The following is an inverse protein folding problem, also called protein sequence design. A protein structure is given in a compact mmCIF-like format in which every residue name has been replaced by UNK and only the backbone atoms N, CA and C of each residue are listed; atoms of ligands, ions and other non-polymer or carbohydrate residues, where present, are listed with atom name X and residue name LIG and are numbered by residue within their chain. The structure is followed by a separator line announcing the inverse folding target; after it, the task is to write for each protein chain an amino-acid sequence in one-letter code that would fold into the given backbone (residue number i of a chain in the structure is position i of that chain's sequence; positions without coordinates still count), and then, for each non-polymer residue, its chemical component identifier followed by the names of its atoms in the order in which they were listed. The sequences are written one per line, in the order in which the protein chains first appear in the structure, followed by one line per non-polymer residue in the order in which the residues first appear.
data_IF_010412280273
#
_entry.id   IF_010412280273
#
_cell.length_a   1.000
_cell.length_b   1.000
_cell.length_c   1.000
_cell.angle_alpha   90.00
_cell.angle_beta   90.00
_cell.angle_gamma   90.00
#
_symmetry.space_group_name_H-M   'P 1'
#
loop_
_entity.id
_entity.type
_entity.pdbx_description
1 polymer ?
#
# COMPACT_ATOMS: atom_id res chain seq x y z
N UNK A 1 1.75 -7.46 16.80
CA UNK A 1 2.11 -7.09 15.24
C UNK A 1 0.83 -5.69 14.92
N UNK A 2 1.56 -4.52 14.63
CA UNK A 2 -0.12 -4.21 14.19
C UNK A 2 -0.61 -3.99 12.64
N UNK A 3 -1.66 -4.82 11.79
CA UNK A 3 -1.63 -5.05 10.55
C UNK A 3 -2.54 -3.45 9.84
N UNK A 4 -1.76 -2.78 9.15
CA UNK A 4 -2.19 -1.78 8.29
C UNK A 4 -2.68 -2.09 6.81
N UNK A 5 -4.22 -1.67 6.87
CA UNK A 5 -4.58 -1.80 5.44
C UNK A 5 -4.64 -0.28 4.61
N UNK A 6 -4.75 -0.14 3.61
CA UNK A 6 -4.28 1.06 2.85
C UNK A 6 -5.14 1.14 1.73
N UNK A 7 -6.36 2.59 2.03
CA UNK A 7 -7.15 2.33 0.81
C UNK A 7 -6.68 3.57 0.10
N UNK A 8 -6.38 3.27 -1.39
CA UNK A 8 -6.24 4.15 -2.52
C UNK A 8 -7.17 4.21 -3.56
N UNK A 9 -7.42 5.68 -4.38
CA UNK A 9 -7.67 5.61 -5.26
C UNK A 9 -6.94 6.03 -6.80
N UNK A 10 -6.04 6.12 -6.85
CA UNK A 10 -4.98 6.88 -7.92
C UNK A 10 -3.69 6.93 -7.85
N UNK A 11 -2.68 7.82 -7.67
CA UNK A 11 -1.64 8.17 -7.56
C UNK A 11 -0.63 6.95 -6.92
N UNK A 12 -1.05 7.16 -5.48
CA UNK A 12 -0.76 6.08 -4.43
C UNK A 12 0.69 7.12 -3.52
N UNK A 13 0.63 8.20 -3.85
CA UNK A 13 1.97 8.88 -3.37
C UNK A 13 2.23 8.86 -1.79
N UNK A 14 0.99 8.96 -1.06
CA UNK A 14 1.01 8.94 0.76
C UNK A 14 1.56 7.45 0.44
N UNK A 15 0.90 6.67 -0.04
CA UNK A 15 0.95 5.28 0.41
C UNK A 15 2.30 4.88 0.62
N UNK A 16 2.70 5.09 -0.92
CA UNK A 16 4.23 4.87 -1.21
C UNK A 16 5.10 5.55 0.21
N UNK A 17 4.94 6.86 0.37
CA UNK A 17 6.07 7.38 1.51
C UNK A 17 5.65 6.52 2.74
N UNK A 18 5.02 6.52 3.03
CA UNK A 18 3.91 5.16 4.28
C UNK A 18 5.03 3.99 4.29
N UNK A 19 4.78 3.09 3.39
CA UNK A 19 5.24 1.96 2.87
C UNK A 19 7.05 1.81 3.11
N UNK A 20 7.52 2.90 2.36
CA UNK A 20 8.75 3.17 2.33
C UNK A 20 9.53 3.45 3.83
N UNK A 21 8.39 4.16 4.55
CA UNK A 21 9.29 4.27 5.64
C UNK A 21 8.88 3.24 6.78
N UNK A 22 7.72 2.32 6.58
CA UNK A 22 8.52 1.13 7.71
C UNK A 22 9.47 0.50 7.35
N UNK A 23 9.47 0.31 6.22
CA UNK A 23 11.25 -0.52 5.48
C UNK A 23 12.01 0.35 5.87
N UNK A 24 12.18 0.99 5.91
CA UNK A 24 13.35 2.04 6.11
C UNK A 24 13.59 2.10 7.47
N UNK A 25 12.30 2.45 8.46
CA UNK A 25 12.40 2.76 9.84
C UNK A 25 12.35 1.92 10.86
N UNK A 26 12.11 0.75 10.19
CA UNK A 26 12.06 -0.60 10.83
C UNK A 26 10.85 -0.27 11.60
N UNK A 27 9.69 0.02 11.71
CA UNK A 27 8.16 0.35 12.33
C UNK A 27 8.45 -1.15 12.24
N UNK A 28 7.64 -1.19 13.53
CA UNK A 28 6.52 -2.80 14.01
C UNK A 28 5.30 -2.75 13.61
N UNK A 29 5.16 -2.46 12.34
CA UNK A 29 3.68 -2.45 11.42
C UNK A 29 4.09 -3.25 10.01
N UNK A 30 2.88 -4.27 9.94
CA UNK A 30 2.92 -5.31 9.04
C UNK A 30 1.49 -4.60 7.99
N UNK A 31 2.52 -3.84 6.50
CA UNK A 31 1.41 -3.80 5.28
C UNK A 31 0.84 -4.71 4.87
N UNK A 32 -0.18 -5.06 5.38
CA UNK A 32 -1.30 -6.60 4.71
C UNK A 32 -1.62 -6.49 3.58
N UNK A 33 -1.95 -5.00 3.17
CA UNK A 33 -3.06 -5.02 2.04
C UNK A 33 -2.87 -3.51 1.48
N UNK A 34 -3.41 -3.37 0.44
CA UNK A 34 -3.65 -2.44 -0.71
C UNK A 34 -4.85 -2.65 -1.37
N UNK A 35 -5.91 -1.26 -0.63
CA UNK A 35 -6.65 -1.65 -1.48
C UNK A 35 -7.45 -0.48 -2.31
N UNK A 36 -7.79 -1.18 -3.39
CA UNK A 36 -8.29 0.29 -4.26
C UNK A 36 -9.89 -0.07 -5.13
N UNK A 37 -10.16 1.16 -5.09
CA UNK A 37 -11.83 1.38 -5.80
C UNK A 37 -11.77 1.76 -7.49
N UNK A 38 -10.25 2.02 -7.91
CA UNK A 38 -9.94 1.38 -9.67
C UNK A 38 -9.34 0.58 -9.51
N UNK A 39 -9.32 0.04 -10.92
CA UNK A 39 -7.89 -1.28 -11.28
C UNK A 39 -6.88 -0.69 -11.90
N UNK A 40 -7.02 0.48 -12.37
CA UNK A 40 -6.03 1.25 -12.85
C UNK A 40 -5.11 1.99 -12.14
N UNK A 41 -5.57 2.43 -10.58
CA UNK A 41 -5.10 2.98 -9.99
C UNK A 41 -3.25 3.13 -9.77
N UNK A 42 -2.58 3.82 -10.47
CA UNK A 42 -1.18 3.00 -10.66
C UNK A 42 -0.59 2.81 -9.00
N UNK A 43 -1.47 3.34 -8.21
CA UNK A 43 -0.51 2.77 -6.88
C UNK A 43 -0.37 1.60 -6.17
N UNK A 44 -1.38 0.43 -7.10
CA UNK A 44 -1.55 -0.25 -6.87
C UNK A 44 -0.29 -1.24 -7.41
N UNK A 45 0.44 -0.63 -8.49
CA UNK A 45 1.76 -0.92 -9.16
C UNK A 45 2.99 -0.92 -7.85
N UNK A 46 2.50 0.05 -7.78
CA UNK A 46 3.68 0.52 -6.74
C UNK A 46 3.35 -0.05 -5.31
N UNK A 47 2.65 -0.29 -5.13
CA UNK A 47 2.28 -1.34 -3.66
C UNK A 47 2.76 -2.80 -3.51
N UNK A 48 2.38 -3.35 -5.30
CA UNK A 48 3.49 -4.91 -5.66
C UNK A 48 4.82 -4.95 -5.67
N UNK A 49 5.34 -3.66 -6.33
CA UNK A 49 6.89 -3.39 -6.10
C UNK A 49 7.53 -3.60 -4.46
N UNK A 50 6.33 -3.08 -3.58
CA UNK A 50 7.19 -2.72 -2.62
C UNK A 50 7.01 -4.03 -1.65
N UNK A 51 6.48 -5.40 -2.46
CA UNK A 51 6.27 -6.43 -1.71
C UNK A 51 4.76 -6.53 -1.01
N UNK A 52 4.09 -5.95 -1.21
CA UNK A 52 2.19 -5.23 -0.40
C UNK A 52 1.49 -6.50 -1.37
N UNK A 53 -0.06 -7.12 -0.57
CA UNK A 53 -0.50 -7.83 -1.60
C UNK A 53 -1.46 -6.34 -2.19
N UNK A 54 -2.20 -6.63 -3.36
CA UNK A 54 -3.21 -5.59 -3.71
C UNK A 54 -4.45 -6.09 -4.06
N UNK A 55 -5.73 -5.45 -3.65
CA UNK A 55 -7.00 -6.24 -4.34
C UNK A 55 -7.85 -4.69 -4.76
N UNK A 56 -8.59 -5.07 -5.95
CA UNK A 56 -9.30 -4.70 -6.16
C UNK A 56 -10.98 -4.57 -6.04
N UNK A 57 -11.80 -3.76 -5.15
CA UNK A 57 -13.07 -3.43 -5.12
C UNK A 57 -14.02 -3.10 -5.85
N UNK A 58 -15.18 -3.15 -6.45
CA UNK A 58 -15.67 -2.07 -7.12
C UNK A 58 -17.14 -2.61 -6.74
#
# INVERSE_FOLDING_TARGET
MLNLAILISGRGSNMEAILKSIKKKKIPIMPAVVISNKPNAKGLKIAEKLGVKTVVVE
#
